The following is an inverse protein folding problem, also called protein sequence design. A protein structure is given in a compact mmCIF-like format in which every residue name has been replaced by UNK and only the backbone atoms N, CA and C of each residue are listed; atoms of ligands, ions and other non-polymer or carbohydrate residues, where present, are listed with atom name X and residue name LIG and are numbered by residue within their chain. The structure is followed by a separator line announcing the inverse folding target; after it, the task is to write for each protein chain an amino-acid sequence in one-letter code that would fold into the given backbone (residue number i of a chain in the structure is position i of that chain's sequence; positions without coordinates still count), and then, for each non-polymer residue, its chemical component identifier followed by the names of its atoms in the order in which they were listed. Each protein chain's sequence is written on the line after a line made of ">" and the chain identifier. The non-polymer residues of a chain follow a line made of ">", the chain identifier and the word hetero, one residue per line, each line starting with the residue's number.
data_IF_550240490729
#
_entry.id   IF_550240490729
#
_cell.length_a   1.000
_cell.length_b   1.000
_cell.length_c   1.000
_cell.angle_alpha   90.00
_cell.angle_beta   90.00
_cell.angle_gamma   90.00
#
_symmetry.space_group_name_H-M   'P 1'
#
loop_
_entity.id
_entity.type
_entity.pdbx_description
1 polymer ?
#
# COMPACT_ATOMS: atom_id res chain seq x y z
N UNK A 1 -5.46 -11.14 -21.95
CA UNK A 1 -5.48 -9.33 -21.88
C UNK A 1 -5.46 -8.65 -21.27
N UNK A 2 -3.89 -8.19 -20.84
CA UNK A 2 -3.48 -7.19 -20.34
C UNK A 2 -4.65 -5.66 -20.45
N UNK A 3 -5.52 -5.94 -19.42
CA UNK A 3 -5.51 -4.31 -19.19
C UNK A 3 -5.10 -3.70 -18.25
N UNK A 4 -3.97 -2.84 -19.23
CA UNK A 4 -3.25 -2.28 -18.75
C UNK A 4 -3.62 -0.67 -17.54
N UNK A 5 -3.00 -1.25 -16.68
CA UNK A 5 -3.24 -0.72 -15.20
C UNK A 5 -3.31 1.30 -15.70
N UNK A 6 -4.25 1.57 -14.93
CA UNK A 6 -4.85 2.77 -15.54
C UNK A 6 -4.58 3.67 -14.47
N UNK A 7 -4.38 5.15 -14.49
CA UNK A 7 -4.29 5.75 -13.46
C UNK A 7 -5.38 5.18 -12.27
N UNK A 8 -6.29 4.59 -12.57
CA UNK A 8 -7.94 4.66 -12.03
C UNK A 8 -7.41 3.34 -10.91
N UNK A 9 -6.89 2.23 -11.86
CA UNK A 9 -6.22 1.22 -10.93
C UNK A 9 -5.25 1.77 -9.66
N UNK A 10 -4.28 2.59 -9.78
CA UNK A 10 -3.71 3.56 -8.52
C UNK A 10 -4.55 3.74 -7.85
N UNK A 11 -5.51 4.80 -8.06
CA UNK A 11 -6.17 5.64 -7.51
C UNK A 11 -7.12 4.60 -6.31
N UNK A 12 -7.82 2.99 -6.83
CA UNK A 12 -8.38 1.86 -6.00
C UNK A 12 -7.51 1.57 -4.98
N UNK A 13 -6.14 1.40 -5.37
CA UNK A 13 -5.33 1.17 -4.24
C UNK A 13 -4.93 2.09 -3.81
N UNK A 14 -4.55 3.41 -3.47
CA UNK A 14 -4.59 4.14 -2.66
C UNK A 14 -5.82 4.37 -1.66
N UNK A 15 -7.37 4.50 -2.08
CA UNK A 15 -8.32 3.88 -1.46
C UNK A 15 -8.32 3.00 -0.40
N UNK A 16 -7.76 1.86 -0.71
CA UNK A 16 -7.78 0.65 -0.09
C UNK A 16 -6.85 0.22 1.30
N UNK A 17 -5.56 1.35 0.99
CA UNK A 17 -4.55 1.64 2.09
C UNK A 17 -5.22 2.14 2.96
N UNK A 18 -5.95 3.68 2.67
CA UNK A 18 -6.75 4.25 3.44
C UNK A 18 -7.23 3.63 4.26
N UNK A 19 -8.32 2.75 3.83
CA UNK A 19 -8.99 2.24 4.52
C UNK A 19 -8.98 1.29 5.52
N UNK A 20 -7.83 0.28 4.85
CA UNK A 20 -6.98 -0.20 6.09
C UNK A 20 -6.43 0.37 6.92
N UNK A 21 -5.81 1.71 6.92
CA UNK A 21 -5.08 2.61 7.64
C UNK A 21 -6.22 2.64 9.00
N UNK A 22 -7.36 2.89 8.52
CA UNK A 22 -8.68 3.62 9.36
C UNK A 22 -8.79 2.41 10.14
N UNK A 23 -9.08 1.22 9.68
CA UNK A 23 -9.32 -0.14 10.61
C UNK A 23 -8.64 -0.73 11.65
N UNK A 24 -6.98 -0.33 10.82
CA UNK A 24 -5.84 -0.12 12.15
C UNK A 24 -6.11 0.95 13.09
N UNK A 25 -6.12 1.80 12.45
CA UNK A 25 -6.21 3.58 13.87
C UNK A 25 -7.07 3.41 14.65
N UNK A 26 -8.18 2.57 14.70
CA UNK A 26 -9.43 2.32 15.68
C UNK A 26 -9.56 1.08 16.40
N UNK A 27 -8.44 0.33 16.16
CA UNK A 27 -7.77 -1.05 16.29
C UNK A 27 -7.41 -1.21 17.65
N UNK A 28 -7.28 -1.83 18.40
CA UNK A 28 -6.65 -2.14 20.23
C UNK A 28 -5.31 -1.78 19.57
N UNK A 29 -4.25 -1.39 20.49
CA UNK A 29 -2.94 -0.84 20.82
C UNK A 29 -1.77 -1.59 20.01
N UNK A 30 -1.87 -2.63 20.05
CA UNK A 30 -1.02 -3.44 19.17
C UNK A 30 -1.08 -3.78 17.74
N UNK A 31 -2.35 -3.10 17.29
CA UNK A 31 -2.11 -3.11 15.73
C UNK A 31 -2.53 -1.50 15.53
N UNK A 32 -2.35 -0.25 16.39
CA UNK A 32 -2.42 0.66 16.48
C UNK A 32 -0.90 1.39 15.49
N UNK A 33 -0.11 0.58 16.47
CA UNK A 33 1.49 1.13 15.90
C UNK A 33 1.67 0.99 14.84
N UNK A 34 0.82 -0.29 14.05
CA UNK A 34 0.96 -0.87 12.70
C UNK A 34 0.43 0.07 11.65
N UNK A 35 -0.75 0.94 11.94
CA UNK A 35 -1.65 2.25 11.31
C UNK A 35 0.11 3.21 11.12
N UNK A 36 0.58 3.74 11.43
CA UNK A 36 1.77 4.50 11.29
C UNK A 36 2.39 3.98 10.05
N UNK A 37 2.83 2.64 9.99
CA UNK A 37 3.60 2.56 8.76
C UNK A 37 2.42 2.18 7.71
N UNK A 38 1.05 2.00 7.79
CA UNK A 38 0.56 2.02 6.52
C UNK A 38 0.00 3.69 6.17
N UNK A 39 0.07 4.42 7.59
CA UNK A 39 -0.23 5.58 6.67
C UNK A 39 1.19 6.40 5.76
N UNK A 40 2.01 6.06 6.14
CA UNK A 40 3.14 6.30 5.74
C UNK A 40 3.21 5.50 4.13
N UNK A 41 2.93 4.47 4.03
CA UNK A 41 2.34 3.64 2.15
C UNK A 41 1.90 4.97 2.08
N UNK A 42 0.27 5.46 2.65
CA UNK A 42 -0.52 5.86 2.02
C UNK A 42 0.04 7.14 1.51
N UNK A 43 0.71 8.07 2.14
CA UNK A 43 1.60 9.40 1.70
C UNK A 43 2.30 8.71 0.53
N UNK A 44 3.10 7.68 0.42
CA UNK A 44 3.88 8.05 -0.53
C UNK A 44 3.02 7.60 -2.17
N UNK A 45 2.04 6.95 -1.54
CA UNK A 45 1.18 6.54 -3.16
C UNK A 45 0.15 8.06 -3.38
N UNK A 46 0.07 8.23 -2.57
CA UNK A 46 -0.37 10.12 -2.89
C UNK A 46 0.43 10.72 -3.92
N UNK A 47 1.73 10.82 -3.65
CA UNK A 47 2.86 11.74 -4.21
C UNK A 47 3.00 11.12 -5.42
N UNK A 48 2.54 9.65 -5.73
CA UNK A 48 3.08 9.06 -7.07
C UNK A 48 1.44 9.05 -7.78
N UNK A 49 0.75 9.09 -7.08
CA UNK A 49 -0.74 9.69 -7.53
C UNK A 49 -0.76 11.30 -8.14
N UNK A 50 -0.39 12.24 -7.17
CA UNK A 50 -0.11 13.54 -7.77
C UNK A 50 1.24 13.64 -8.89
N UNK A 51 1.99 12.72 -9.39
CA UNK A 51 3.02 12.92 -10.25
C UNK A 51 2.37 12.43 -11.30
N UNK A 52 1.58 11.67 -11.19
CA UNK A 52 0.89 10.95 -12.38
C UNK A 52 -0.42 11.73 -12.81
N UNK A 53 -0.72 12.48 -12.50
CA UNK A 53 -1.56 13.16 -12.58
C UNK A 53 -1.50 14.83 -13.48
N UNK A 54 -0.47 15.09 -12.81
CA UNK A 54 0.51 16.46 -13.75
C UNK A 54 0.08 16.46 -15.07
N UNK A 55 -1.08 17.73 -15.39
CA UNK A 55 -1.01 17.85 -17.18
C UNK A 55 -0.03 17.77 -17.95
N UNK A 56 -0.20 17.49 -19.07
CA UNK A 56 0.77 17.12 -19.53
C UNK A 56 2.07 15.87 -19.62
N UNK A 57 1.91 15.49 -18.72
CA UNK A 57 2.56 14.18 -18.35
C UNK A 57 2.00 13.16 -18.87
N UNK A 58 0.74 13.41 -19.55
CA UNK A 58 0.17 12.18 -20.33
C UNK A 58 -0.67 10.68 -19.19
N UNK A 59 -0.10 10.94 -17.96
CA UNK A 59 -0.41 10.11 -16.72
C UNK A 59 0.80 8.26 -16.87
N UNK A 60 0.16 7.44 -16.78
CA UNK A 60 0.66 6.28 -16.75
C UNK A 60 0.86 5.66 -18.53
N UNK A 61 -0.09 6.17 -19.07
CA UNK A 61 0.02 6.10 -20.91
C UNK A 61 1.60 6.72 -21.19
N UNK A 62 2.42 7.95 -20.71
CA UNK A 62 3.58 8.24 -20.75
C UNK A 62 4.51 7.68 -20.73
N UNK A 63 4.11 6.38 -19.54
CA UNK A 63 5.37 5.83 -19.10
C UNK A 63 5.43 4.98 -20.11
N UNK A 64 7.30 4.46 -19.91
CA UNK A 64 8.18 3.49 -20.93
C UNK A 64 7.43 2.32 -20.31
N UNK A 65 7.93 0.90 -20.96
CA UNK A 65 7.10 -0.19 -20.73
C UNK A 65 7.59 -0.51 -19.26
N UNK A 66 8.77 -0.54 -19.20
CA UNK A 66 9.59 -1.02 -17.79
C UNK A 66 8.68 -0.34 -16.60
N UNK A 67 8.53 1.13 -16.64
CA UNK A 67 7.97 1.93 -15.41
C UNK A 67 6.42 0.94 -15.17
N UNK A 68 5.63 0.90 -16.57
CA UNK A 68 4.15 0.14 -16.33
C UNK A 68 4.44 -0.80 -15.66
N UNK A 69 5.39 -1.99 -16.19
CA UNK A 69 5.15 -3.12 -15.60
C UNK A 69 5.78 -3.03 -13.68
N UNK A 70 6.60 -1.88 -13.33
CA UNK A 70 6.40 -1.76 -12.53
C UNK A 70 5.68 -1.44 -11.56
N UNK A 71 4.62 -0.73 -11.85
CA UNK A 71 2.91 0.16 -11.50
C UNK A 71 2.38 -1.26 -11.42
N UNK A 72 2.46 -2.19 -12.19
CA UNK A 72 1.85 -3.65 -12.03
C UNK A 72 2.23 -4.32 -11.10
N UNK A 73 3.57 -4.48 -11.03
CA UNK A 73 4.06 -5.30 -9.78
C UNK A 73 3.70 -4.64 -8.23
N UNK A 74 3.83 -3.15 -8.42
CA UNK A 74 3.73 -2.55 -7.13
C UNK A 74 2.35 -2.61 -7.10
N UNK A 75 1.16 -2.37 -7.47
CA UNK A 75 -0.43 -2.06 -7.16
C UNK A 75 -0.80 -3.94 -6.99
N UNK A 76 -0.28 -4.97 -7.49
CA UNK A 76 -0.19 -5.98 -7.28
C UNK A 76 0.19 -6.43 -5.78
N UNK A 77 1.12 -6.08 -5.72
CA UNK A 77 1.83 -6.78 -3.78
C UNK A 77 1.12 -5.65 -2.72
N UNK A 78 0.80 -4.68 -3.64
CA UNK A 78 -0.03 -3.95 -2.36
C UNK A 78 -1.52 -4.13 -1.90
N UNK A 79 -2.11 -4.53 -3.52
CA UNK A 79 -3.63 -5.53 -3.16
C UNK A 79 -2.96 -6.74 -2.11
N UNK A 80 -2.58 -7.37 -2.41
CA UNK A 80 -1.92 -8.87 -1.62
C UNK A 80 -1.93 -8.27 -0.17
N UNK A 81 -1.00 -7.24 0.53
CA UNK A 81 -0.68 -7.00 1.48
C UNK A 81 -2.21 -6.60 2.20
N UNK A 82 -2.88 -5.51 1.84
CA UNK A 82 -4.08 -4.63 2.20
C UNK A 82 -5.33 -6.21 2.42
N UNK A 83 -5.01 -6.80 1.56
CA UNK A 83 -6.05 -8.05 1.83
C UNK A 83 -5.56 -8.77 3.20
N UNK A 84 -4.28 -9.23 3.29
CA UNK A 84 -3.63 -10.09 4.41
C UNK A 84 -3.95 -8.86 5.81
N UNK A 85 -3.62 -7.80 5.45
CA UNK A 85 -3.73 -6.95 6.97
C UNK A 85 -5.50 -6.89 7.72
N UNK A 86 -6.47 -6.84 6.19
CA UNK A 86 -7.63 -6.70 6.79
C UNK A 86 -8.10 -8.12 6.90
N UNK A 87 -7.83 -9.35 6.35
CA UNK A 87 -8.25 -10.67 6.85
C UNK A 87 -7.40 -10.70 8.12
N UNK A 88 -6.33 -10.92 8.56
CA UNK A 88 -5.75 -10.31 10.05
C UNK A 88 -6.24 -9.49 11.17
N UNK A 89 -6.96 -8.44 11.17
CA UNK A 89 -7.76 -7.56 11.78
C UNK A 89 -9.18 -8.40 11.95
N UNK A 90 -10.03 -8.83 10.59
CA UNK A 90 -11.31 -9.24 11.18
C UNK A 90 -10.81 -10.89 11.57
N UNK A 91 -9.71 -11.59 11.78
CA UNK A 91 -9.80 -12.43 12.55
C UNK A 91 -9.67 -12.47 13.90
N UNK A 92 -8.88 -11.54 14.05
CA UNK A 92 -8.54 -10.91 15.24
C UNK A 92 -9.93 -10.26 15.83
N UNK A 93 -11.04 -9.43 15.49
CA UNK A 93 -11.81 -8.89 15.85
C UNK A 93 -13.05 -10.60 16.07
N UNK A 94 -12.73 -11.56 14.97
CA UNK A 94 -14.12 -12.68 15.82
C UNK A 94 -13.15 -12.83 16.68
N UNK A 95 -12.23 -13.46 17.01
CA UNK A 95 -11.46 -14.13 18.29
C UNK A 95 -11.96 -13.44 19.17
N UNK A 96 -12.44 -11.60 19.17
CA UNK A 96 -12.61 -11.35 20.27
C UNK A 96 -14.43 -11.34 21.42
N UNK A 97 -14.75 -11.71 20.32
CA UNK A 97 -16.27 -11.96 20.65
C UNK A 97 -16.34 -13.29 21.72
N UNK A 98 -14.96 -13.95 21.50
CA UNK A 98 -14.94 -15.37 22.43
C UNK A 98 -13.87 -15.24 23.53
N UNK A 99 -14.57 -14.63 24.82
CA UNK A 99 -13.81 -14.43 25.83
C UNK A 99 -12.54 -15.39 26.47
N UNK A 100 -12.55 -16.85 25.91
CA UNK A 100 -11.68 -17.43 26.29
C UNK A 100 -10.51 -17.84 25.46
N UNK A 101 -10.77 -16.78 25.01
CA UNK A 101 -9.10 -17.05 24.12
C UNK A 101 -7.91 -15.79 23.86
N UNK A 102 -8.31 -15.01 24.75
CA UNK A 102 -7.40 -13.65 24.69
C UNK A 102 -5.81 -13.93 24.73
N UNK A 103 -5.25 -15.05 25.71
CA UNK A 103 -3.62 -15.39 25.14
C UNK A 103 -3.46 -15.74 24.03
N UNK A 104 -3.57 -16.64 23.78
CA UNK A 104 -3.51 -17.17 22.15
C UNK A 104 -3.40 -16.48 20.83
N UNK A 105 -4.67 -15.63 21.34
CA UNK A 105 -5.34 -14.24 20.41
C UNK A 105 -3.60 -13.24 20.28
N UNK A 106 -3.42 -13.11 21.29
CA UNK A 106 -2.02 -12.07 21.35
C UNK A 106 -1.04 -12.64 20.81
N UNK A 107 -0.51 -13.85 21.37
CA UNK A 107 0.41 -14.51 20.31
C UNK A 107 0.40 -14.76 19.19
N UNK A 108 -0.84 -15.27 18.14
CA UNK A 108 -1.09 -15.63 17.43
C UNK A 108 -0.89 -14.32 16.45
N UNK A 109 -1.03 -13.00 16.80
CA UNK A 109 -1.02 -11.87 16.33
C UNK A 109 0.00 -11.18 16.22
N UNK A 110 0.90 -11.48 16.73
CA UNK A 110 2.81 -11.30 16.68
C UNK A 110 3.40 -11.62 15.69
N UNK A 111 3.05 -13.28 15.16
CA UNK A 111 4.23 -13.64 14.21
C UNK A 111 3.52 -13.05 13.04
N UNK A 112 2.41 -12.70 12.17
CA UNK A 112 1.95 -12.54 11.15
C UNK A 112 1.75 -11.31 11.03
N UNK A 113 1.96 -10.19 12.52
CA UNK A 113 2.16 -8.57 12.38
C UNK A 113 3.93 -8.85 12.09
N UNK A 114 4.49 -9.13 12.32
CA UNK A 114 6.12 -9.22 12.36
C UNK A 114 6.36 -9.17 10.61
N UNK A 115 5.71 -10.22 10.28
CA UNK A 115 6.04 -10.93 8.86
C UNK A 115 5.48 -9.96 7.82
N UNK A 116 4.50 -9.64 7.97
CA UNK A 116 3.44 -8.15 7.51
C UNK A 116 4.21 -7.26 6.89
N UNK A 117 4.59 -6.74 8.40
CA UNK A 117 5.60 -5.07 8.62
C UNK A 117 6.88 -5.47 7.86
N UNK A 118 7.52 -6.75 7.84
CA UNK A 118 8.36 -6.64 6.54
C UNK A 118 8.07 -6.63 5.11
N UNK A 119 6.58 -7.15 4.86
CA UNK A 119 6.35 -7.19 3.74
C UNK A 119 6.05 -5.75 3.49
N UNK A 120 5.16 -4.95 4.33
CA UNK A 120 4.87 -3.67 3.90
C UNK A 120 6.36 -2.58 3.60
N UNK A 121 7.32 -2.61 4.87
CA UNK A 121 8.47 -1.98 4.31
C UNK A 121 8.94 -2.14 3.18
N UNK A 122 9.17 -3.80 2.66
CA UNK A 122 9.97 -3.96 1.35
C UNK A 122 9.02 -2.88 0.19
N UNK A 123 7.48 -3.30 -0.06
CA UNK A 123 6.63 -2.55 -0.97
C UNK A 123 6.85 -0.97 -0.56
N UNK A 124 7.17 -0.19 0.55
CA UNK A 124 7.16 1.17 1.39
C UNK A 124 8.60 1.31 0.29
N UNK A 125 9.56 0.75 0.31
CA UNK A 125 10.67 0.93 -0.20
C UNK A 125 10.57 0.98 -1.73
N UNK A 126 10.10 0.05 -2.28
CA UNK A 126 9.58 0.07 -3.48
C UNK A 126 8.91 0.75 -4.24
N UNK A 127 8.18 1.32 -3.45
CA UNK A 127 6.97 2.41 -4.24
C UNK A 127 8.11 3.83 -3.90
N UNK A 128 8.92 4.16 -2.47
CA UNK A 128 9.36 5.59 -2.68
C UNK A 128 10.65 5.00 -3.80
N UNK A 129 11.10 4.05 -4.10
CA UNK A 129 12.41 3.88 -5.52
C UNK A 129 11.44 4.61 -6.71
N UNK A 130 10.33 3.81 -6.82
CA UNK A 130 9.51 4.43 -8.33
C UNK A 130 9.20 5.80 -7.90
N UNK A 131 8.61 6.33 -7.05
CA UNK A 131 8.36 7.93 -6.63
C UNK A 131 9.35 8.78 -7.24
N UNK A 132 10.59 8.30 -6.19
CA UNK A 132 12.08 9.00 -6.70
C UNK A 132 12.59 8.92 -8.53
N UNK A 133 11.76 7.49 -8.75
CA UNK A 133 12.36 7.56 -10.64
C UNK A 133 11.33 8.71 -11.27
N UNK A 134 9.99 8.44 -10.88
CA UNK A 134 9.40 9.48 -11.68
C UNK A 134 9.61 11.34 -11.68
N UNK A 135 10.15 11.49 -10.86
CA UNK A 135 10.62 12.40 -10.04
C UNK A 135 11.51 13.10 -10.81
N UNK A 136 12.33 12.41 -11.04
CA UNK A 136 13.65 12.39 -11.62
C UNK A 136 13.23 12.76 -13.40
N UNK A 137 12.50 11.61 -13.76
CA UNK A 137 12.09 11.69 -15.28
C UNK A 137 11.17 13.03 -14.94
N UNK A 138 10.34 13.36 -14.74
CA UNK A 138 9.65 14.84 -14.87
C UNK A 138 10.27 15.95 -14.84
N UNK A 139 11.72 16.04 -14.07
CA UNK A 139 12.51 17.31 -14.14
C UNK A 139 13.27 17.02 -15.61
N UNK A 140 13.56 15.88 -16.04
CA UNK A 140 14.61 15.94 -16.91
C UNK A 140 13.79 15.92 -18.54
N UNK A 141 12.20 15.59 -18.64
CA UNK A 141 11.26 16.27 -19.15
C UNK A 141 11.34 17.43 -19.67
N UNK A 142 11.14 18.52 -18.04
CA UNK A 142 11.39 20.02 -17.99
C UNK A 142 12.50 20.46 -18.48
N UNK A 143 13.50 20.12 -18.64
CA UNK A 143 14.65 20.51 -19.09
C UNK A 143 14.80 20.10 -20.88
N UNK A 144 14.31 19.50 -20.97
CA UNK A 144 14.70 19.40 -22.56
C UNK A 144 13.15 19.68 -23.44
#
# INVERSE_FOLDING_TARGET
>A
MSFGFGVGDFLAVGKLVLDVYRAYADAPEQFHDFSQEILSLHIVIQQVEDQLDIPGSGGVASLGAKAKNDVEILCGGLQAIMKELGDLLKKYQSLSENHSISFDRLRWGQEDLVRLRDKLRSNLALLTTFNSSLAKYAIHSRVL
#
